data_IF_376355606618
#
_entry.id   IF_376355606618
#
_cell.length_a   1.000
_cell.length_b   1.000
_cell.length_c   1.000
_cell.angle_alpha   90.00
_cell.angle_beta   90.00
_cell.angle_gamma   90.00
#
_symmetry.space_group_name_H-M   'P 1'
#
loop_
_entity.id
_entity.type
_entity.pdbx_description
1 polymer ?
#
# COMPACT_ATOMS: atom_id res chain seq x y z
N UNK A 1 4.24 -5.62 7.05
CA UNK A 1 5.59 -5.81 7.57
C UNK A 1 5.31 -5.56 9.24
N UNK A 2 6.71 -5.83 9.77
CA UNK A 2 6.81 -5.80 11.49
C UNK A 2 7.29 -5.25 11.63
N UNK A 3 7.77 -4.67 13.51
CA UNK A 3 8.01 -3.30 13.81
C UNK A 3 9.75 -3.98 13.28
N UNK A 4 10.25 -5.07 13.55
CA UNK A 4 11.69 -5.46 12.83
C UNK A 4 12.31 -5.44 11.40
N UNK A 5 10.84 -5.36 10.65
CA UNK A 5 11.55 -4.93 9.49
C UNK A 5 11.39 -3.47 9.43
N UNK A 6 10.61 -3.04 9.82
CA UNK A 6 10.47 -1.02 9.68
C UNK A 6 11.95 -0.52 10.71
N UNK A 7 12.16 -1.33 11.08
CA UNK A 7 13.88 -0.50 11.81
C UNK A 7 15.07 -0.78 10.69
N UNK A 8 14.83 -1.67 9.88
CA UNK A 8 15.96 -1.67 8.75
C UNK A 8 15.82 -0.89 8.11
N UNK A 9 14.26 -0.08 7.69
CA UNK A 9 14.36 0.84 6.77
C UNK A 9 15.09 2.24 7.24
N UNK A 10 15.53 2.97 6.15
CA UNK A 10 16.11 4.05 5.83
C UNK A 10 15.27 5.23 5.79
N UNK A 11 13.93 5.23 6.77
CA UNK A 11 12.77 6.03 6.41
C UNK A 11 12.60 6.89 7.57
N UNK A 12 12.42 8.44 7.32
CA UNK A 12 12.37 9.48 8.34
C UNK A 12 11.50 9.25 9.03
N UNK A 13 10.45 9.18 8.85
CA UNK A 13 8.88 9.05 9.69
C UNK A 13 8.47 7.24 9.67
N UNK A 14 8.53 6.81 10.77
CA UNK A 14 7.50 5.74 10.38
C UNK A 14 6.40 5.38 11.30
N UNK A 15 5.86 4.66 11.15
CA UNK A 15 4.21 4.37 11.48
C UNK A 15 3.61 2.88 11.60
N UNK A 16 3.93 2.74 12.90
CA UNK A 16 3.30 0.96 12.87
C UNK A 16 1.82 0.86 13.44
N UNK A 17 1.32 0.39 12.36
CA UNK A 17 -0.09 0.25 12.44
C UNK A 17 -0.38 -1.55 12.89
N UNK A 18 -1.00 -1.41 14.25
CA UNK A 18 -1.18 -2.17 15.34
C UNK A 18 -0.03 -2.57 16.56
N UNK A 19 -0.68 -3.69 17.21
CA UNK A 19 0.75 -3.91 18.92
C UNK A 19 1.94 -4.83 17.65
N UNK A 20 2.90 -4.83 18.64
CA UNK A 20 4.02 -5.62 18.10
C UNK A 20 4.10 -7.29 17.93
N UNK A 21 4.07 -7.47 16.76
CA UNK A 21 3.40 -8.87 16.13
C UNK A 21 3.46 -9.54 15.39
N UNK A 22 3.52 -10.42 14.62
CA UNK A 22 3.78 -11.05 13.62
C UNK A 22 2.92 -10.51 12.09
N UNK A 23 2.29 -9.22 12.56
CA UNK A 23 1.01 -8.63 11.91
C UNK A 23 -0.28 -9.46 11.90
N UNK A 24 -1.29 -8.74 11.56
CA UNK A 24 -2.10 -9.14 11.01
C UNK A 24 -3.13 -10.98 11.34
N UNK A 25 -1.94 -11.75 11.61
CA UNK A 25 -2.33 -13.06 10.85
C UNK A 25 -3.60 -13.11 10.33
N UNK A 26 -3.61 -12.52 9.05
CA UNK A 26 -4.70 -12.80 7.97
C UNK A 26 -6.34 -12.24 9.02
N UNK A 27 -6.13 -12.27 10.14
CA UNK A 27 -7.67 -11.26 10.18
C UNK A 27 -7.76 -10.11 10.43
N UNK A 28 -8.92 -9.99 9.41
CA UNK A 28 -9.51 -8.25 8.98
C UNK A 28 -9.23 -7.60 9.95
N UNK A 29 -10.48 -8.28 10.34
CA UNK A 29 -10.98 -7.13 11.84
C UNK A 29 -9.96 -6.64 12.50
N UNK A 30 -9.27 -7.49 13.45
CA UNK A 30 -8.58 -6.66 13.65
C UNK A 30 -7.33 -5.70 13.09
N UNK A 31 -6.98 -5.70 11.69
CA UNK A 31 -6.52 -5.04 11.25
C UNK A 31 -7.31 -3.47 11.09
N UNK A 32 -8.57 -3.82 10.51
CA UNK A 32 -9.17 -2.29 10.30
C UNK A 32 -9.40 -2.12 12.01
N UNK A 33 -9.95 -2.53 13.15
CA UNK A 33 -9.80 -2.01 14.45
C UNK A 33 -8.09 -1.45 14.49
N UNK A 34 -7.26 -1.85 14.42
CA UNK A 34 -5.65 -0.94 14.75
C UNK A 34 -5.89 -0.37 13.88
N UNK A 35 -6.07 -0.13 12.97
CA UNK A 35 -6.14 1.24 11.84
C UNK A 35 -6.82 2.58 11.98
N UNK A 36 -7.79 2.66 12.66
CA UNK A 36 -8.47 3.12 13.29
C UNK A 36 -7.54 4.35 14.36
N UNK A 37 -6.78 4.13 15.12
CA UNK A 37 -5.73 4.61 15.80
C UNK A 37 -4.69 5.32 14.98
N UNK A 38 -4.31 5.16 14.07
CA UNK A 38 -3.73 5.56 12.82
C UNK A 38 -4.04 6.82 12.14
N UNK A 39 -5.36 7.32 11.99
CA UNK A 39 -6.04 8.22 11.43
C UNK A 39 -5.49 9.44 12.22
N UNK A 40 -5.43 10.01 13.04
CA UNK A 40 -4.82 11.25 13.72
C UNK A 40 -3.61 11.27 13.16
N UNK A 41 -2.43 10.55 12.87
CA UNK A 41 -1.27 10.52 12.55
C UNK A 41 -1.10 10.94 11.35
N UNK A 42 -2.32 9.69 10.54
CA UNK A 42 -1.97 9.92 9.06
C UNK A 42 -2.89 11.41 8.77
N UNK A 43 -4.27 11.97 9.37
CA UNK A 43 -3.89 13.38 9.27
C UNK A 43 -3.24 14.51 8.97
N UNK A 44 -2.15 14.50 10.53
CA UNK A 44 -1.08 15.26 10.40
C UNK A 44 -0.21 15.67 9.57
N UNK A 45 0.42 14.03 9.16
CA UNK A 45 1.29 14.04 7.75
C UNK A 45 0.42 14.76 6.11
N UNK A 46 -0.83 14.75 6.04
CA UNK A 46 -1.78 14.90 5.19
C UNK A 46 -1.93 16.76 5.23
N UNK A 47 -1.92 17.15 6.21
CA UNK A 47 -2.25 18.64 6.46
C UNK A 47 -1.32 19.75 5.59
N UNK A 48 -1.81 20.82 4.91
CA UNK A 48 -1.02 21.69 4.41
C UNK A 48 -0.77 21.00 2.76
N UNK A 49 -0.56 19.56 2.43
CA UNK A 49 -0.56 18.83 1.55
C UNK A 49 -0.84 19.25 0.27
N UNK A 50 -0.47 19.54 -0.52
CA UNK A 50 -1.62 19.66 -2.27
C UNK A 50 -1.63 18.68 -2.79
N UNK A 51 -0.59 18.05 -2.86
CA UNK A 51 -0.07 16.36 -3.25
C UNK A 51 0.00 15.46 -2.61
N UNK A 52 -0.18 13.80 -2.34
CA UNK A 52 0.00 12.86 -1.71
C UNK A 52 0.00 11.94 -2.85
N UNK A 53 0.93 11.02 -2.64
CA UNK A 53 1.30 9.80 -3.30
C UNK A 53 1.22 8.51 -2.37
N UNK A 54 0.67 7.73 -2.45
CA UNK A 54 0.21 6.64 -1.89
C UNK A 54 0.72 5.39 -2.71
N UNK A 55 1.65 4.82 -2.23
CA UNK A 55 2.70 3.70 -2.55
C UNK A 55 2.20 2.00 -1.83
N UNK A 56 1.49 0.97 -2.63
CA UNK A 56 1.40 -0.01 -1.63
C UNK A 56 1.46 -1.13 -2.71
N UNK A 57 1.98 -2.62 -1.64
CA UNK A 57 1.70 -3.82 -2.42
C UNK A 57 0.80 -4.52 -2.11
N UNK A 58 -0.16 -4.64 -3.23
CA UNK A 58 -1.56 -5.46 -3.22
C UNK A 58 -0.98 -7.10 -3.38
N UNK A 59 -1.89 -7.54 -2.46
CA UNK A 59 -2.15 -9.32 -2.07
C UNK A 59 -1.49 -9.94 -0.96
N UNK A 60 -1.13 -8.88 -0.29
CA UNK A 60 -1.13 -8.62 1.06
C UNK A 60 -2.11 -8.30 2.00
N UNK A 61 -2.10 -8.50 3.83
CA UNK A 61 -3.58 -8.25 4.60
C UNK A 61 -3.43 -6.97 4.34
N UNK A 62 -1.99 -6.32 4.81
CA UNK A 62 -2.43 -4.69 5.29
C UNK A 62 -2.16 -3.97 4.10
N UNK A 63 -1.65 -3.75 3.21
CA UNK A 63 -1.90 -2.90 2.02
C UNK A 63 -2.80 -3.42 1.33
N UNK A 64 -3.91 -4.51 1.31
CA UNK A 64 -5.24 -4.34 0.91
C UNK A 64 -6.14 -4.10 1.77
N UNK A 65 -6.39 -4.18 3.15
CA UNK A 65 -7.15 -3.33 4.01
C UNK A 65 -7.16 -1.97 4.55
N UNK A 66 -5.61 -1.29 4.48
CA UNK A 66 -5.51 -0.34 5.16
C UNK A 66 -5.82 0.97 3.53
N UNK A 67 -5.76 0.34 2.21
CA UNK A 67 -4.92 1.59 0.99
C UNK A 67 -6.79 2.27 0.71
N UNK A 68 -8.06 1.75 0.63
CA UNK A 68 -8.84 2.25 1.14
C UNK A 68 -9.27 3.70 1.98
N UNK A 69 -8.89 3.35 3.23
CA UNK A 69 -9.36 4.12 3.73
C UNK A 69 -8.09 5.18 4.42
N UNK A 70 -7.18 4.92 3.88
CA UNK A 70 -5.82 5.85 3.56
C UNK A 70 -6.38 7.02 2.84
N UNK A 71 -7.19 6.44 1.29
CA UNK A 71 -6.92 7.26 0.35
C UNK A 71 -8.74 8.09 0.59
N UNK A 72 -9.58 7.16 1.40
CA UNK A 72 -10.74 7.63 1.94
C UNK A 72 -10.76 9.52 2.44
N UNK A 73 -9.77 9.06 3.59
CA UNK A 73 -9.16 10.32 4.41
C UNK A 73 -8.47 11.49 3.91
N UNK A 74 -7.61 10.83 2.58
CA UNK A 74 -7.56 12.21 2.11
C UNK A 74 -8.21 12.83 1.13
N UNK A 75 -9.38 12.12 0.57
CA UNK A 75 -10.71 12.74 0.49
C UNK A 75 -11.16 13.75 1.11
N UNK A 76 -11.41 12.86 2.68
CA UNK A 76 -12.17 13.85 3.55
C UNK A 76 -11.08 15.19 3.99
N UNK A 77 -10.23 15.24 3.99
CA UNK A 77 -9.09 16.41 3.94
C UNK A 77 -8.90 17.16 2.77
N UNK A 78 -10.02 16.64 1.74
CA UNK A 78 -10.13 17.90 0.69
C UNK A 78 -8.37 17.83 -0.09
N UNK A 79 -7.81 16.98 0.04
CA UNK A 79 -6.28 17.01 -0.78
C UNK A 79 -6.70 16.69 -2.31
N UNK A 80 -6.00 17.98 -2.94
CA UNK A 80 -6.47 18.35 -4.23
C UNK A 80 -6.12 17.48 -5.28
N UNK A 81 -4.53 16.52 -5.09
CA UNK A 81 -4.01 15.34 -6.19
C UNK A 81 -3.93 14.33 -5.13
N UNK A 82 -4.22 13.36 -5.85
CA UNK A 82 -4.31 11.62 -4.81
C UNK A 82 -3.75 10.74 -5.68
N UNK A 83 -2.50 10.66 -6.04
CA UNK A 83 -1.89 9.34 -6.72
C UNK A 83 -1.90 8.13 -6.04
N UNK A 84 -2.18 7.16 -6.66
CA UNK A 84 -2.13 5.43 -6.62
C UNK A 84 -0.91 4.86 -7.02
N UNK A 85 0.04 4.35 -6.08
CA UNK A 85 1.07 3.46 -6.90
C UNK A 85 0.76 2.47 -6.65
N UNK A 86 0.49 1.30 -7.16
CA UNK A 86 0.46 -0.11 -6.82
C UNK A 86 1.49 -1.09 -7.49
N UNK A 87 1.63 -2.44 -6.63
CA UNK A 87 2.48 -3.53 -7.16
C UNK A 87 1.07 -4.71 -7.36
N UNK A 88 0.85 -5.07 -8.41
CA UNK A 88 0.09 -5.89 -8.48
C UNK A 88 0.85 -7.89 -8.21
N UNK A 89 0.70 -8.69 -7.33
CA UNK A 89 1.26 -9.33 -7.23
C UNK A 89 1.00 -10.43 -8.13
N UNK A 90 2.10 -11.48 -8.22
CA UNK A 90 2.41 -12.49 -9.30
C UNK A 90 1.70 -13.44 -9.27
N UNK A 91 1.26 -14.26 -10.35
CA UNK A 91 0.41 -15.45 -11.14
C UNK A 91 0.91 -16.65 -9.74
N UNK A 92 2.40 -16.62 -9.59
CA UNK A 92 2.76 -17.99 -8.84
C UNK A 92 2.31 -17.54 -7.29
N UNK A 93 1.83 -15.87 -7.04
CA UNK A 93 1.58 -15.66 -5.49
C UNK A 93 0.63 -16.35 -4.98
N UNK A 94 -0.53 -16.62 -6.21
CA UNK A 94 -1.65 -17.09 -6.06
C UNK A 94 -2.82 -16.33 -6.79
N UNK A 95 -3.50 -16.93 -7.60
CA UNK A 95 -4.80 -16.44 -8.25
C UNK A 95 -5.45 -15.56 -7.74
N UNK A 96 -5.93 -16.08 -6.35
CA UNK A 96 -6.87 -15.28 -5.25
C UNK A 96 -6.49 -14.05 -4.70
N UNK A 97 -5.51 -14.50 -4.62
CA UNK A 97 -4.15 -12.87 -4.03
C UNK A 97 -4.93 -12.00 -5.46
N UNK A 98 -4.16 -12.13 -6.77
CA UNK A 98 -3.99 -11.00 -7.99
C UNK A 98 -5.92 -10.89 -7.96
N UNK A 99 -6.57 -11.74 -7.98
CA UNK A 99 -7.87 -11.40 -8.38
C UNK A 99 -8.66 -10.38 -6.85
N UNK A 100 -8.01 -10.58 -5.45
CA UNK A 100 -8.16 -9.46 -4.29
C UNK A 100 -7.53 -7.82 -4.46
N UNK A 101 -6.66 -8.19 -5.41
CA UNK A 101 -5.47 -6.89 -5.52
C UNK A 101 -6.33 -6.29 -6.72
N UNK A 102 -6.99 -6.32 -8.02
CA UNK A 102 -7.55 -6.07 -8.82
C UNK A 102 -8.80 -5.46 -8.49
N UNK A 103 -9.52 -5.80 -7.52
CA UNK A 103 -11.01 -5.56 -6.67
C UNK A 103 -10.99 -4.55 -5.75
N UNK A 104 -9.50 -4.29 -5.27
CA UNK A 104 -8.81 -2.90 -4.53
C UNK A 104 -8.69 -1.91 -5.60
N UNK A 105 -8.05 -2.53 -6.74
CA UNK A 105 -7.55 -1.29 -7.59
C UNK A 105 -8.81 -0.99 -8.15
N UNK A 106 -10.04 -1.28 -8.64
CA UNK A 106 -11.06 -0.65 -9.09
C UNK A 106 -11.89 -0.06 -7.84
N UNK A 107 -11.74 0.01 -7.23
CA UNK A 107 -12.70 0.02 -5.84
C UNK A 107 -11.97 1.80 -5.51
N UNK A 108 -10.69 1.97 -5.78
CA UNK A 108 -9.96 3.12 -5.38
C UNK A 108 -10.02 4.12 -6.24
N UNK A 109 -10.07 3.68 -7.81
CA UNK A 109 -10.29 4.66 -9.12
C UNK A 109 -10.95 5.89 -8.52
N UNK A 110 -12.47 5.67 -7.66
CA UNK A 110 -12.94 6.67 -7.32
C UNK A 110 -12.89 7.60 -6.20
N UNK A 111 -11.55 7.37 -5.70
CA UNK A 111 -10.64 8.07 -4.47
C UNK A 111 -9.41 8.97 -4.74
N UNK A 112 -9.04 8.45 -6.43
CA UNK A 112 -7.64 8.88 -6.40
C UNK A 112 -8.12 9.87 -8.18
N UNK A 113 -6.86 10.24 -7.99
CA UNK A 113 -6.68 11.50 -9.37
C UNK A 113 -5.71 10.55 -10.74
N UNK A 114 -4.89 9.54 -9.69
CA UNK A 114 -4.13 8.51 -10.69
C UNK A 114 -4.09 7.42 -9.74
N UNK A 115 -3.42 6.37 -11.34
CA UNK A 115 -3.18 4.95 -10.76
C UNK A 115 -2.03 4.69 -11.54
N UNK A 116 -1.00 4.66 -10.80
CA UNK A 116 0.03 3.52 -11.88
C UNK A 116 -0.06 1.84 -11.11
N UNK A 117 0.00 1.18 -11.91
CA UNK A 117 -0.18 -0.24 -11.66
C UNK A 117 1.55 -0.89 -12.15
N UNK A 118 2.27 -1.57 -10.82
CA UNK A 118 3.25 -2.16 -11.34
C UNK A 118 2.92 -3.62 -11.26
N UNK A 119 2.73 -4.34 -12.38
CA UNK A 119 2.07 -5.53 -12.70
C UNK A 119 3.23 -6.61 -12.85
N UNK A 120 3.75 -7.30 -11.74
CA UNK A 120 4.89 -8.20 -11.44
C UNK A 120 4.69 -9.49 -12.53
N UNK A 121 3.27 -10.17 -13.44
CA UNK A 121 3.78 -10.82 -14.16
C UNK A 121 4.41 -10.20 -15.72
N UNK A 122 4.08 -8.97 -15.72
CA UNK A 122 5.17 -8.22 -16.85
C UNK A 122 6.38 -8.33 -16.88
N UNK A 123 6.94 -8.41 -15.43
CA UNK A 123 8.16 -8.25 -15.34
C UNK A 123 9.06 -9.50 -15.34
N UNK A 124 10.42 -8.86 -16.26
CA UNK A 124 11.36 -10.30 -17.17
C UNK A 124 12.22 -10.51 -15.51
N UNK A 125 11.85 -11.63 -14.75
CA UNK A 125 12.27 -12.17 -14.08
C UNK A 125 12.34 -13.45 -13.75
N UNK A 126 13.47 -14.36 -13.47
CA UNK A 126 13.90 -15.88 -13.38
C UNK A 126 13.19 -16.31 -12.11
N UNK A 127 13.19 -15.68 -11.11
CA UNK A 127 13.12 -16.10 -9.65
C UNK A 127 12.21 -14.33 -9.05
N UNK A 128 11.34 -15.39 -7.94
CA UNK A 128 10.61 -14.48 -7.17
C UNK A 128 11.79 -13.40 -6.34
N UNK A 129 12.77 -13.34 -6.18
CA UNK A 129 13.31 -12.39 -5.56
C UNK A 129 13.89 -11.14 -6.17
N UNK A 130 14.57 -11.91 -7.38
CA UNK A 130 14.34 -10.55 -8.32
C UNK A 130 13.55 -9.81 -8.97
N UNK A 131 12.50 -10.40 -8.62
CA UNK A 131 10.75 -9.69 -9.13
C UNK A 131 10.65 -8.99 -8.18
N UNK A 132 10.41 -9.01 -7.05
CA UNK A 132 10.43 -7.67 -6.02
C UNK A 132 11.64 -6.59 -6.35
N UNK A 133 11.84 -7.19 -6.33
CA UNK A 133 13.82 -6.20 -6.65
C UNK A 133 13.28 -5.14 -8.12
N UNK A 134 13.05 -5.84 -8.68
CA UNK A 134 12.48 -5.16 -10.25
C UNK A 134 11.58 -4.12 -9.88
N UNK A 135 10.41 -4.45 -9.67
CA UNK A 135 9.07 -4.31 -9.00
C UNK A 135 9.21 -3.15 -8.10
N UNK A 136 10.21 -3.21 -7.13
CA UNK A 136 11.04 -1.69 -6.37
C UNK A 136 11.23 -0.65 -6.86
N UNK A 137 12.28 -0.95 -8.36
CA UNK A 137 12.95 -0.70 -9.19
C UNK A 137 11.77 0.87 -10.15
N UNK A 138 11.37 -0.58 -10.89
CA UNK A 138 10.13 0.14 -11.68
C UNK A 138 9.20 1.02 -10.99
N UNK A 139 8.80 1.07 -9.13
CA UNK A 139 7.69 1.78 -8.69
C UNK A 139 8.82 3.41 -8.15
N UNK A 140 10.17 3.12 -8.00
CA UNK A 140 11.00 3.96 -7.73
C UNK A 140 11.03 5.12 -8.89
N UNK A 141 11.24 4.55 -10.27
CA UNK A 141 10.97 5.07 -11.63
C UNK A 141 9.87 5.97 -12.05
N UNK A 142 8.87 5.61 -11.43
CA UNK A 142 7.49 6.20 -11.32
C UNK A 142 7.40 7.86 -10.46
N UNK A 143 8.18 7.50 -9.22
CA UNK A 143 7.89 8.61 -8.34
C UNK A 143 9.50 9.40 -7.99
N UNK A 144 10.45 9.32 -9.08
CA UNK A 144 11.90 10.14 -9.20
C UNK A 144 11.84 10.12 -10.30
#
# INVERSE_FOLDING_TARGET
>A
MNSKEMEKLSLPHKYLIGADGPGSGKNRDIAEYEYQKILPCLEKILIGKILSCFIVCLGGCTGNSCIKTFLQKAVDMKIKIKLLVVTLPHLSEGMEKREKALRIIDKTKKLTDGIFVVDNDVLPCNNISNLHGEADRKVISIIT
#
